data_IF_014263340912
#
_entry.id   IF_014263340912
#
_cell.length_a   1.000
_cell.length_b   1.000
_cell.length_c   1.000
_cell.angle_alpha   90.00
_cell.angle_beta   90.00
_cell.angle_gamma   90.00
#
_symmetry.space_group_name_H-M   'P 1'
#
loop_
_entity.id
_entity.type
_entity.pdbx_description
1 polymer ?
#
# COMPACT_ATOMS: atom_id res chain seq x y z
N UNK A 1 -11.18 20.63 -0.58
CA UNK A 1 -10.57 20.55 -1.26
C UNK A 1 -10.26 19.64 -2.23
N UNK A 2 -10.12 19.01 -3.32
CA UNK A 2 -9.92 17.55 -3.72
C UNK A 2 -8.61 17.25 -3.38
N UNK A 3 -9.05 15.74 -3.58
CA UNK A 3 -7.58 14.87 -2.92
C UNK A 3 -7.20 14.38 -4.36
N UNK A 4 -6.26 13.97 -3.90
CA UNK A 4 -5.28 13.64 -5.82
C UNK A 4 -5.00 11.90 -5.36
N UNK A 5 -4.73 11.43 -6.16
CA UNK A 5 -3.78 9.80 -6.16
C UNK A 5 -2.58 9.49 -6.42
N UNK A 6 -1.55 9.50 -5.39
CA UNK A 6 -0.49 9.30 -5.67
C UNK A 6 0.02 7.95 -5.95
N UNK A 7 0.36 7.46 -7.26
CA UNK A 7 1.67 6.42 -7.33
C UNK A 7 3.02 6.62 -7.04
N UNK A 8 3.41 5.60 -5.99
CA UNK A 8 4.93 5.67 -5.91
C UNK A 8 5.54 4.32 -6.22
N UNK A 9 6.24 4.08 -7.38
CA UNK A 9 6.55 2.95 -7.81
C UNK A 9 8.00 2.66 -7.95
N UNK A 10 8.45 1.98 -8.49
CA UNK A 10 9.86 1.70 -9.24
C UNK A 10 10.72 0.70 -8.06
N UNK A 11 11.69 0.23 -8.96
CA UNK A 11 12.34 -1.16 -8.24
C UNK A 11 13.30 -0.19 -7.04
N UNK A 12 13.62 0.79 -7.36
CA UNK A 12 14.19 1.99 -5.96
C UNK A 12 13.61 1.55 -4.74
N UNK A 13 14.46 1.70 -3.29
CA UNK A 13 14.12 2.18 -1.92
C UNK A 13 13.45 3.35 -1.82
N UNK A 14 12.12 3.05 -1.10
CA UNK A 14 11.79 4.37 0.03
C UNK A 14 9.76 4.61 -0.66
N UNK A 15 9.56 3.65 -1.60
CA UNK A 15 8.25 3.77 -1.55
C UNK A 15 7.05 3.57 -0.41
N UNK A 16 7.40 2.59 0.58
CA UNK A 16 6.94 2.69 1.63
C UNK A 16 7.11 3.63 2.33
N UNK A 17 8.32 4.26 2.52
CA UNK A 17 8.78 5.53 3.36
C UNK A 17 8.47 6.74 2.94
N UNK A 18 8.05 6.75 1.65
CA UNK A 18 7.28 8.27 1.40
C UNK A 18 5.82 7.95 1.85
N UNK A 19 5.27 7.19 1.62
CA UNK A 19 3.57 6.88 1.56
C UNK A 19 3.65 6.76 3.68
N UNK A 20 4.16 6.08 4.35
CA UNK A 20 4.62 6.11 6.10
C UNK A 20 4.99 8.24 6.15
N UNK A 21 5.46 8.67 5.92
CA UNK A 21 5.95 10.03 5.62
C UNK A 21 4.97 10.96 5.68
N UNK A 22 4.35 10.50 4.60
CA UNK A 22 2.61 11.27 4.29
C UNK A 22 1.96 11.27 4.99
N UNK A 23 1.87 10.09 5.96
CA UNK A 23 0.38 9.18 6.27
C UNK A 23 0.94 10.38 7.77
N UNK A 24 2.53 10.08 8.10
CA UNK A 24 2.58 11.08 10.03
C UNK A 24 2.35 12.74 9.22
N UNK A 25 2.96 13.23 8.45
CA UNK A 25 2.24 14.71 7.79
C UNK A 25 0.76 15.02 8.08
N UNK A 26 -0.20 14.01 7.41
CA UNK A 26 -1.51 13.89 7.65
C UNK A 26 -1.48 14.14 9.02
N UNK A 27 -1.10 12.99 9.72
CA UNK A 27 -2.05 12.68 10.98
C UNK A 27 -1.54 14.04 11.97
N UNK A 28 -0.31 14.55 12.13
CA UNK A 28 0.30 15.75 12.48
C UNK A 28 -0.23 17.08 12.02
N UNK A 29 -1.56 16.79 10.76
CA UNK A 29 -2.16 17.78 10.30
C UNK A 29 -3.19 17.41 11.11
N UNK A 30 -3.48 16.66 12.15
CA UNK A 30 -5.30 16.54 12.45
C UNK A 30 -6.29 15.49 11.38
N UNK A 31 -5.11 15.49 10.16
CA UNK A 31 -6.38 14.19 9.18
C UNK A 31 -6.68 13.13 9.47
N UNK A 32 -7.77 12.33 9.16
CA UNK A 32 -7.58 10.72 10.22
C UNK A 32 -7.15 9.75 8.60
N UNK A 33 -6.15 9.03 8.96
CA UNK A 33 -5.45 7.98 7.83
C UNK A 33 -5.95 6.61 7.98
N UNK A 34 -6.04 5.96 6.79
CA UNK A 34 -6.71 4.84 6.69
C UNK A 34 -5.10 4.49 6.13
N UNK A 35 -4.34 3.43 6.85
CA UNK A 35 -2.87 2.82 6.37
C UNK A 35 -3.40 1.42 6.44
N UNK A 36 -3.18 0.67 4.59
CA UNK A 36 -3.77 -0.53 4.28
C UNK A 36 -1.90 -1.30 3.82
N UNK A 37 -1.83 -2.26 3.88
CA UNK A 37 -0.19 -3.04 3.80
C UNK A 37 -0.84 -4.33 3.22
N UNK A 38 -0.49 -4.76 2.09
CA UNK A 38 -0.69 -5.57 1.36
C UNK A 38 0.72 -6.68 1.49
N UNK A 39 0.68 -7.68 1.17
CA UNK A 39 1.91 -8.74 0.91
C UNK A 39 2.82 -8.99 2.43
N UNK A 40 2.04 -8.23 3.41
CA UNK A 40 2.67 -8.42 4.87
C UNK A 40 1.99 -8.96 5.61
N UNK A 41 2.29 -9.24 6.89
CA UNK A 41 1.57 -9.94 8.10
C UNK A 41 1.45 -9.00 8.72
N UNK A 42 1.63 -8.28 8.81
CA UNK A 42 1.35 -6.42 9.66
C UNK A 42 3.10 -6.56 10.58
N UNK A 43 3.72 -7.05 10.48
CA UNK A 43 5.51 -7.20 11.36
C UNK A 43 6.13 -6.32 10.82
N UNK A 44 5.39 -5.37 9.83
CA UNK A 44 6.64 -4.12 10.02
C UNK A 44 6.98 -2.95 10.86
N UNK A 45 8.19 -2.81 10.97
CA UNK A 45 8.28 -1.90 12.29
C UNK A 45 7.74 -0.47 12.00
N UNK A 46 7.03 0.01 10.79
CA UNK A 46 6.86 1.26 10.74
C UNK A 46 5.04 1.36 11.52
N UNK A 47 4.51 0.34 11.51
CA UNK A 47 2.89 0.03 11.54
C UNK A 47 3.20 0.32 13.25
N UNK A 48 4.21 -0.29 14.21
CA UNK A 48 3.97 -0.07 15.56
C UNK A 48 3.72 1.46 15.87
N UNK A 49 4.90 2.22 14.99
CA UNK A 49 4.26 4.09 15.17
C UNK A 49 2.64 4.52 14.95
N UNK A 50 3.06 3.55 13.70
CA UNK A 50 1.36 4.20 13.18
C UNK A 50 0.44 4.00 14.00
N UNK A 51 0.17 2.92 14.58
CA UNK A 51 -0.60 2.24 15.39
C UNK A 51 -1.04 2.85 16.43
N UNK A 52 -0.18 3.89 17.16
CA UNK A 52 0.23 4.61 18.30
C UNK A 52 -0.12 5.60 17.94
N UNK A 53 -0.54 6.25 16.81
CA UNK A 53 -1.17 7.95 16.44
C UNK A 53 -2.85 7.83 16.47
N UNK A 54 -3.83 8.28 17.07
CA UNK A 54 -4.41 8.23 17.52
C UNK A 54 -5.59 8.73 16.60
N UNK A 55 -5.30 9.44 14.85
CA UNK A 55 -6.14 9.22 13.80
C UNK A 55 -5.25 8.33 12.79
N UNK A 56 -4.69 7.52 12.80
CA UNK A 56 -4.51 6.82 11.73
C UNK A 56 -5.16 5.35 12.67
N UNK A 57 -5.37 4.77 11.14
CA UNK A 57 -6.38 3.08 11.67
C UNK A 57 -4.90 2.54 10.74
N UNK A 58 -4.49 1.52 10.84
CA UNK A 58 -3.39 0.63 9.84
C UNK A 58 -4.80 -1.33 9.95
N UNK A 59 -4.66 -0.94 8.84
CA UNK A 59 -5.06 -2.81 8.14
C UNK A 59 -4.30 -3.67 7.73
N UNK A 60 -4.22 -4.79 7.52
CA UNK A 60 -3.40 -6.12 7.51
C UNK A 60 -3.90 -7.06 7.50
N UNK A 61 -3.53 -8.05 6.39
CA UNK A 61 -4.05 -9.62 6.41
C UNK A 61 -2.53 -10.00 7.54
N UNK A 62 -2.85 -10.18 9.08
CA UNK A 62 -2.73 -10.91 9.85
C UNK A 62 -1.99 -12.58 9.52
N UNK A 63 -2.71 -13.05 8.99
CA UNK A 63 -2.27 -14.52 8.31
C UNK A 63 -0.57 -13.88 7.34
N UNK A 64 0.31 -14.80 7.27
CA UNK A 64 1.46 -14.88 7.31
C UNK A 64 1.28 -15.74 5.57
N UNK A 65 1.26 -15.99 4.43
CA UNK A 65 1.53 -16.43 3.60
C UNK A 65 2.70 -17.18 2.77
N UNK A 66 3.74 -16.16 3.12
CA UNK A 66 4.84 -16.54 2.66
C UNK A 66 5.19 -15.54 1.18
N UNK A 67 6.52 -15.70 0.69
CA UNK A 67 6.58 -14.93 -0.42
C UNK A 67 5.41 -15.85 -1.63
N UNK A 68 4.70 -14.88 -2.14
CA UNK A 68 4.02 -15.34 -3.62
C UNK A 68 4.68 -16.18 -4.40
N UNK A 69 6.27 -16.02 -4.98
CA UNK A 69 6.90 -17.28 -5.78
C UNK A 69 6.95 -18.58 -5.18
N UNK A 70 6.61 -18.69 -3.63
CA UNK A 70 6.94 -19.78 -2.78
C UNK A 70 5.78 -20.81 -2.17
N UNK A 71 4.42 -20.09 -2.71
CA UNK A 71 3.53 -20.31 -2.90
C UNK A 71 2.71 -21.65 -3.52
N UNK A 72 2.08 -22.39 -3.21
CA UNK A 72 1.20 -23.15 -3.62
C UNK A 72 -0.34 -22.99 -4.27
N UNK A 73 -0.94 -23.65 -5.12
CA UNK A 73 -2.38 -23.08 -5.67
C UNK A 73 -2.90 -22.96 -4.60
N UNK A 74 -3.26 -23.51 -3.29
CA UNK A 74 -4.13 -23.61 -2.18
C UNK A 74 -3.83 -22.13 -1.51
N UNK A 75 -2.14 -22.04 -1.28
CA UNK A 75 -2.01 -20.86 -0.49
C UNK A 75 -2.54 -19.48 -0.89
N UNK A 76 -2.01 -20.05 -2.92
CA UNK A 76 -2.18 -18.95 -3.53
C UNK A 76 -3.68 -18.83 -3.42
N UNK A 77 -4.59 -19.08 -3.61
CA UNK A 77 -6.16 -19.02 -3.31
C UNK A 77 -6.73 -18.72 -1.97
N UNK A 78 -6.19 -18.68 -1.09
CA UNK A 78 -6.34 -18.76 0.37
C UNK A 78 -5.97 -16.97 0.58
N UNK A 79 -4.80 -16.86 -0.35
CA UNK A 79 -4.13 -15.57 -0.19
C UNK A 79 -4.86 -14.73 -1.29
N UNK A 80 -5.67 -15.30 -2.12
CA UNK A 80 -6.40 -13.91 -2.75
C UNK A 80 -7.69 -13.61 -2.44
N UNK A 81 -8.01 -14.84 -1.31
CA UNK A 81 -9.28 -14.56 -0.79
C UNK A 81 -9.22 -13.50 0.29
N UNK A 82 -7.96 -13.49 1.23
CA UNK A 82 -7.89 -12.69 2.44
C UNK A 82 -7.51 -10.93 1.83
N UNK A 83 -6.42 -11.18 0.84
CA UNK A 83 -6.45 -9.94 0.47
C UNK A 83 -7.65 -9.57 -0.43
N UNK A 84 -8.55 -10.13 -1.09
CA UNK A 84 -9.88 -9.02 -1.67
C UNK A 84 -10.49 -9.03 -0.87
N UNK A 85 -11.14 -9.32 0.14
CA UNK A 85 -11.82 -9.04 1.65
C UNK A 85 -11.34 -7.98 2.79
N UNK A 86 -9.40 -7.94 2.20
CA UNK A 86 -8.76 -6.87 3.12
C UNK A 86 -9.22 -5.49 2.12
N UNK A 87 -9.29 -5.69 0.77
CA UNK A 87 -8.77 -4.66 0.21
C UNK A 87 -10.65 -4.12 0.05
N UNK A 88 -11.77 -4.97 -0.17
CA UNK A 88 -13.22 -4.65 0.07
C UNK A 88 -13.61 -3.64 1.19
N UNK A 89 -13.04 -4.10 2.66
CA UNK A 89 -13.42 -3.89 3.52
C UNK A 89 -12.25 -2.29 4.23
N UNK A 90 -11.14 -2.34 3.58
CA UNK A 90 -10.53 -0.92 3.53
C UNK A 90 -11.24 0.25 2.48
N UNK A 91 -11.76 -0.48 1.23
CA UNK A 91 -12.47 0.81 0.34
C UNK A 91 -13.54 1.42 0.85
N UNK A 92 -14.64 0.06 1.60
CA UNK A 92 -15.55 0.65 2.60
C UNK A 92 -15.45 1.50 3.73
N UNK A 93 -14.34 1.50 3.98
CA UNK A 93 -13.41 2.08 5.77
C UNK A 93 -13.49 3.73 5.17
N UNK A 94 -12.58 3.42 3.70
CA UNK A 94 -12.38 4.85 3.13
C UNK A 94 -13.20 5.92 2.93
N UNK A 95 -14.13 5.36 2.63
CA UNK A 95 -15.43 6.56 2.54
C UNK A 95 -16.27 7.03 3.68
N UNK A 96 -15.97 6.76 4.88
CA UNK A 96 -16.31 7.51 5.82
C UNK A 96 -15.32 8.48 7.01
N UNK A 97 -15.13 9.25 6.52
CA UNK A 97 -14.76 10.90 6.85
C UNK A 97 -13.03 10.20 7.12
N UNK A 98 -12.57 9.51 5.90
CA UNK A 98 -10.96 9.52 6.13
C UNK A 98 -10.14 10.19 5.13
N UNK A 99 -9.54 11.11 5.44
CA UNK A 99 -8.76 11.98 4.57
C UNK A 99 -7.97 11.47 3.87
N UNK A 100 -7.01 10.69 4.12
CA UNK A 100 -5.78 9.69 4.03
C UNK A 100 -5.88 8.56 3.68
N UNK A 101 -5.52 8.05 2.11
CA UNK A 101 -6.06 6.28 2.50
C UNK A 101 -4.92 6.09 1.25
N UNK A 102 -3.97 5.33 2.19
CA UNK A 102 -2.96 4.35 2.33
C UNK A 102 -3.17 2.77 1.62
N UNK A 103 -2.38 2.28 0.39
CA UNK A 103 -2.38 0.76 -0.41
C UNK A 103 -1.31 0.89 -0.34
N UNK A 104 -0.52 0.24 0.47
CA UNK A 104 1.42 0.08 0.42
C UNK A 104 1.24 -1.33 0.04
N UNK A 105 2.00 -1.22 -1.38
CA UNK A 105 1.95 -2.62 -1.68
C UNK A 105 0.97 -3.31 -2.67
N UNK A 106 -0.37 -2.74 -3.07
CA UNK A 106 -1.03 -2.93 -3.45
C UNK A 106 -0.55 -3.27 -5.09
N UNK A 107 -0.40 -2.28 -5.93
CA UNK A 107 0.46 -2.91 -7.15
C UNK A 107 0.88 -4.06 -7.14
N UNK A 108 1.55 -4.15 -6.36
CA UNK A 108 2.27 -5.73 -6.31
C UNK A 108 1.33 -6.87 -6.41
N UNK A 109 0.37 -6.62 -5.23
CA UNK A 109 -0.93 -7.50 -5.16
C UNK A 109 -1.56 -7.88 -6.36
N UNK A 110 -1.83 -6.51 -7.26
CA UNK A 110 -2.52 -6.84 -8.36
C UNK A 110 -1.74 -7.55 -9.39
N UNK A 111 -0.30 -7.39 -9.55
CA UNK A 111 0.36 -8.19 -10.16
C UNK A 111 0.74 -9.44 -10.19
N UNK A 112 0.20 -10.08 -9.01
CA UNK A 112 0.28 -11.09 -8.76
C UNK A 112 -1.27 -11.80 -8.52
N UNK A 113 -2.47 -10.94 -8.81
CA UNK A 113 -3.49 -11.47 -8.89
C UNK A 113 -4.51 -11.40 -8.04
N UNK A 114 -3.35 -11.27 -6.56
CA UNK A 114 -4.39 -11.63 -4.94
C UNK A 114 -5.54 -10.17 -4.91
N UNK A 115 -6.00 -9.09 -5.98
CA UNK A 115 -6.55 -8.09 -5.42
C UNK A 115 -7.04 -7.81 -6.88
N UNK A 116 -8.02 -7.56 -7.12
CA UNK A 116 -8.48 -7.33 -8.49
C UNK A 116 -8.10 -5.89 -8.78
N UNK A 117 -7.47 -5.63 -9.95
CA UNK A 117 -7.08 -4.66 -10.75
C UNK A 117 -8.46 -3.42 -11.42
N UNK A 118 -9.06 -4.22 -11.62
CA UNK A 118 -10.61 -3.28 -12.18
C UNK A 118 -11.15 -2.55 -11.10
N UNK A 119 -11.48 -3.61 -9.73
CA UNK A 119 -12.38 -2.98 -8.75
C UNK A 119 -11.12 -2.28 -8.06
N UNK A 120 -10.27 -1.94 -7.89
CA UNK A 120 -9.21 -0.78 -7.47
C UNK A 120 -9.51 0.66 -8.38
N UNK A 121 -9.32 0.21 -9.48
CA UNK A 121 -9.53 1.68 -10.76
C UNK A 121 -10.90 1.98 -10.52
N UNK A 122 -12.16 1.32 -10.40
CA UNK A 122 -13.58 1.57 -10.37
C UNK A 122 -13.63 2.48 -9.20
N UNK A 123 -13.00 1.84 -7.84
CA UNK A 123 -12.92 2.78 -6.43
C UNK A 123 -12.03 4.00 -6.86
N UNK A 124 -10.86 3.70 -7.62
CA UNK A 124 -10.00 4.97 -7.41
C UNK A 124 -11.30 6.34 -8.50
N UNK A 125 -11.56 5.87 -9.35
CA UNK A 125 -12.75 6.69 -10.09
C UNK A 125 -14.05 7.56 -9.73
N UNK A 126 -14.27 6.34 -9.03
CA UNK A 126 -15.80 6.81 -7.83
C UNK A 126 -15.61 7.21 -6.45
N UNK A 127 -14.34 7.45 -5.83
CA UNK A 127 -13.90 7.69 -4.37
C UNK A 127 -14.58 9.32 -4.03
N UNK A 128 -14.61 9.36 -2.78
CA UNK A 128 -15.15 10.42 -2.20
C UNK A 128 -14.05 11.65 -2.98
N UNK A 129 -14.66 12.80 -3.62
CA UNK A 129 -13.43 13.92 -3.89
C UNK A 129 -12.55 14.67 -3.24
N UNK A 130 -13.12 14.36 -1.55
CA UNK A 130 -11.98 15.39 -0.87
C UNK A 130 -11.02 13.69 -0.24
N UNK A 131 -11.23 12.86 -0.65
CA UNK A 131 -10.30 11.37 -0.50
C UNK A 131 -8.70 11.71 -0.99
N UNK A 132 -7.75 11.56 -0.14
CA UNK A 132 -6.48 11.89 -0.90
C UNK A 132 -5.92 10.01 -1.12
N UNK A 133 -5.60 9.74 -2.20
CA UNK A 133 -5.39 8.07 -1.84
C UNK A 133 -3.49 8.13 -1.96
N UNK A 134 -2.93 6.91 -1.79
CA UNK A 134 -1.32 7.02 -2.28
C UNK A 134 -1.58 5.27 -2.20
N UNK A 135 -0.85 4.92 -3.83
CA UNK A 135 -0.88 3.63 -4.04
C UNK A 135 0.73 2.93 -3.67
N UNK A 136 1.25 2.33 -3.46
CA UNK A 136 2.63 1.98 -4.05
C UNK A 136 3.17 0.57 -3.86
N UNK A 137 3.81 0.05 -4.78
CA UNK A 137 4.39 -0.96 -5.52
C UNK A 137 5.38 -0.66 -6.52
N UNK A 138 5.85 -2.12 -7.80
CA UNK A 138 6.72 -1.76 -8.56
C UNK A 138 5.39 -2.71 -9.82
N UNK A 139 6.13 -2.05 -11.14
CA UNK A 139 5.79 -2.11 -12.18
C UNK A 139 4.14 -2.32 -12.45
N UNK A 140 3.80 -0.79 -12.27
CA UNK A 140 2.30 -0.49 -12.49
C UNK A 140 1.94 -0.54 -13.40
N UNK A 141 0.54 -1.02 -14.18
CA UNK A 141 -0.23 -1.08 -15.20
C UNK A 141 -0.64 0.50 -15.60
N UNK A 142 -0.52 0.20 -17.40
CA UNK A 142 -0.72 1.77 -17.58
C UNK A 142 -2.23 2.49 -16.92
N UNK A 143 -3.04 2.15 -16.51
CA UNK A 143 -4.67 1.79 -16.28
C UNK A 143 -4.33 2.58 -15.00
N UNK A 144 -3.14 2.11 -13.91
CA UNK A 144 -2.90 2.82 -12.42
C UNK A 144 -1.81 4.38 -12.88
N UNK A 145 -1.14 4.18 -13.94
CA UNK A 145 -0.29 5.13 -14.26
C UNK A 145 -1.70 6.97 -14.46
N UNK A 146 -2.00 6.06 -15.26
CA UNK A 146 -3.25 6.96 -15.79
C UNK A 146 -4.55 7.76 -15.38
N UNK A 147 -4.72 6.62 -14.03
CA UNK A 147 -5.58 7.08 -13.07
C UNK A 147 -5.33 7.94 -11.78
N UNK A 148 -3.63 8.10 -11.93
CA UNK A 148 -2.50 8.73 -10.53
C UNK A 148 -2.64 10.30 -11.29
N UNK A 149 -2.69 11.20 -10.37
CA UNK A 149 -2.37 12.89 -10.28
C UNK A 149 -0.84 12.86 -10.23
N UNK A 150 -0.28 12.03 -9.13
CA UNK A 150 0.97 12.19 -8.97
C UNK A 150 1.59 10.77 -8.97
N UNK A 151 2.35 11.04 -10.20
CA UNK A 151 3.63 9.78 -10.57
C UNK A 151 4.81 9.50 -10.17
N UNK A 152 5.48 8.99 -9.27
CA UNK A 152 6.62 9.36 -8.92
C UNK A 152 7.50 7.94 -8.60
N UNK A 153 8.55 8.23 -9.93
CA UNK A 153 9.14 6.56 -9.56
C UNK A 153 10.80 6.90 -9.13
N UNK A 154 10.59 5.35 -8.24
CA UNK A 154 12.04 5.48 -7.58
C UNK A 154 12.47 4.54 -8.12
N UNK A 155 14.04 5.16 -8.96
CA UNK A 155 14.88 4.53 -9.66
C UNK A 155 16.03 3.65 -8.63
N UNK A 156 16.29 2.60 -8.69
CA UNK A 156 17.76 1.65 -8.31
C UNK A 156 19.02 2.56 -8.88
N UNK A 157 19.60 3.12 -8.30
CA UNK A 157 21.25 3.28 -9.01
C UNK A 157 21.97 2.47 -8.46
N UNK A 158 21.56 1.70 -6.77
CA UNK A 158 22.78 0.94 -6.45
C UNK A 158 21.86 0.56 -5.33
N UNK A 159 21.99 -0.53 -4.96
CA UNK A 159 21.44 -1.12 -4.04
C UNK A 159 22.39 -2.16 -2.98
N UNK A 160 21.90 -2.35 -1.50
CA UNK A 160 22.89 -3.13 -0.42
C UNK A 160 22.64 -4.73 -1.05
N UNK A 161 21.46 -5.14 -1.65
CA UNK A 161 21.05 -6.16 -1.77
C UNK A 161 21.90 -7.22 -3.62
N UNK A 162 22.63 -6.28 -3.95
CA UNK A 162 23.25 -6.20 -5.27
C UNK A 162 24.68 -6.71 -4.72
N UNK A 163 25.14 -6.40 -2.87
CA UNK A 163 26.19 -6.69 -2.71
C UNK A 163 25.82 -7.55 -1.85
N UNK A 164 25.15 -9.00 -1.51
CA UNK A 164 24.70 -10.02 -0.85
C UNK A 164 24.61 -9.43 0.52
N UNK A 165 24.15 -7.69 0.96
CA UNK A 165 23.65 -7.50 2.07
C UNK A 165 21.98 -7.71 2.35
N UNK A 166 21.68 -8.29 3.79
CA UNK A 166 20.33 -8.70 3.35
C UNK A 166 19.38 -7.14 4.15
N UNK A 167 18.14 -7.28 4.30
CA UNK A 167 17.70 -6.31 4.70
C UNK A 167 17.77 -6.40 6.20
N UNK A 168 17.78 -4.93 6.73
CA UNK A 168 17.64 -4.69 8.09
C UNK A 168 16.80 -3.98 9.08
N UNK A 169 16.73 -4.47 10.46
CA UNK A 169 15.39 -4.57 10.87
C UNK A 169 15.27 -2.87 11.24
N UNK A 170 14.45 -2.09 11.22
CA UNK A 170 13.72 -0.38 11.65
C UNK A 170 14.83 0.13 10.13
N UNK A 171 15.39 -0.05 9.31
CA UNK A 171 16.01 -0.18 8.20
C UNK A 171 15.41 0.09 6.59
N UNK A 172 14.91 -1.43 6.69
CA UNK A 172 14.36 -2.19 5.22
C UNK A 172 12.47 -2.36 5.82
N UNK A 173 12.52 -2.47 7.17
CA UNK A 173 11.44 -3.40 7.77
C UNK A 173 11.21 -3.25 9.11
#
# INVERSE_FOLDING_TARGET
MQGLIHLYFGDGKGKTTAAVGLSIRAAGAGKRVLFAQFLKDGSSSELNVLRALQNVEVACCEQNFGFFKAMDGQTKAAARLAYSALLEDVMRKSTDGVDLFVLDEAVAACNHGLIEEATLIDFLRGRPKALEVVLTGRDPSQHLLDAADYVTEMRKRKHPFDRGIAARRGVEF
#
